data_IF_240964185014
#
_entry.id   IF_240964185014
#
_cell.length_a   1.000
_cell.length_b   1.000
_cell.length_c   1.000
_cell.angle_alpha   90.00
_cell.angle_beta   90.00
_cell.angle_gamma   90.00
#
_symmetry.space_group_name_H-M   'P 1'
#
loop_
_entity.id
_entity.type
_entity.pdbx_description
1 polymer ?
#
# COMPACT_ATOMS: atom_id res chain seq x y z
N UNK A 1 8.49 -13.57 8.98
CA UNK A 1 8.69 -12.43 8.36
C UNK A 1 8.19 -11.61 9.14
N UNK A 2 8.59 -10.45 8.13
CA UNK A 2 8.17 -9.13 9.00
C UNK A 2 6.88 -8.62 8.38
N UNK A 3 6.13 -7.92 8.34
CA UNK A 3 4.98 -7.80 7.48
C UNK A 3 5.65 -7.05 6.10
N UNK A 4 6.29 -6.15 6.22
CA UNK A 4 6.52 -5.45 4.64
C UNK A 4 7.11 -6.85 3.94
N UNK A 5 7.22 -8.04 4.24
CA UNK A 5 7.91 -9.11 3.32
C UNK A 5 6.78 -9.96 3.05
N UNK A 6 5.58 -10.02 3.86
CA UNK A 6 4.11 -10.51 3.06
C UNK A 6 3.50 -9.48 2.30
N UNK A 7 3.81 -8.61 2.14
CA UNK A 7 3.38 -7.09 1.79
C UNK A 7 3.73 -7.12 -0.05
N UNK A 8 4.88 -7.45 0.19
CA UNK A 8 5.63 -7.49 -1.03
C UNK A 8 5.72 -8.53 -1.96
N UNK A 9 5.32 -10.00 -1.26
CA UNK A 9 5.38 -11.32 -1.59
C UNK A 9 3.71 -10.97 -2.16
N UNK A 10 3.02 -10.26 -1.63
CA UNK A 10 1.16 -10.08 -2.09
C UNK A 10 0.93 -9.65 -3.21
N UNK A 11 2.36 -8.38 -3.17
CA UNK A 11 2.10 -7.15 -4.90
C UNK A 11 2.92 -7.60 -5.63
N UNK A 12 4.19 -8.54 -5.30
CA UNK A 12 4.98 -9.49 -6.93
C UNK A 12 3.94 -10.50 -7.36
N UNK A 13 2.78 -11.57 -5.95
CA UNK A 13 2.00 -12.72 -6.70
C UNK A 13 0.72 -11.86 -6.74
N UNK A 14 0.44 -10.52 -7.18
CA UNK A 14 -1.05 -9.70 -7.22
C UNK A 14 -1.86 -10.34 -6.79
N UNK A 15 -1.62 -10.96 -5.39
CA UNK A 15 -2.30 -11.45 -4.94
C UNK A 15 -2.88 -10.75 -3.55
N UNK A 16 -4.58 -10.11 -3.63
CA UNK A 16 -4.84 -9.37 -2.69
C UNK A 16 -5.38 -10.67 -1.94
N UNK A 17 -5.64 -11.80 -1.74
CA UNK A 17 -6.09 -12.64 -0.42
C UNK A 17 -4.78 -12.58 0.17
N UNK A 18 -3.99 -12.57 0.18
CA UNK A 18 -2.49 -12.53 0.65
C UNK A 18 -2.49 -11.30 1.27
N UNK A 19 -2.78 -9.87 0.78
CA UNK A 19 -2.48 -8.60 1.27
C UNK A 19 -3.57 -8.30 2.00
N UNK A 20 -4.44 -9.51 2.15
CA UNK A 20 -6.21 -9.25 3.11
C UNK A 20 -5.66 -9.96 4.96
N UNK A 21 -4.90 -11.10 4.00
CA UNK A 21 -4.19 -11.64 5.58
C UNK A 21 -3.32 -10.89 6.43
N UNK A 22 -2.43 -9.43 6.17
CA UNK A 22 -1.90 -8.64 6.66
C UNK A 22 -2.57 -7.57 7.65
N UNK A 23 -3.70 -7.42 7.11
CA UNK A 23 -4.85 -6.34 7.46
C UNK A 23 -5.69 -6.51 8.77
N UNK A 24 -5.30 -6.07 10.06
CA UNK A 24 -6.23 -6.49 11.18
C UNK A 24 -7.97 -5.98 10.51
N UNK A 25 -8.66 -7.06 11.50
CA UNK A 25 -10.32 -6.90 11.14
C UNK A 25 -10.86 -5.68 11.39
N UNK A 26 -10.11 -5.03 12.50
CA UNK A 26 -10.77 -3.44 12.02
C UNK A 26 -9.53 -2.15 11.36
N UNK A 27 -9.49 -2.68 10.44
CA UNK A 27 -8.70 -1.92 9.76
C UNK A 27 -9.15 -0.90 8.94
N UNK A 28 -8.77 0.36 8.82
CA UNK A 28 -8.78 1.58 8.40
C UNK A 28 -8.00 2.38 7.60
N UNK A 29 -8.23 2.43 6.13
CA UNK A 29 -7.44 3.84 5.23
C UNK A 29 -7.76 4.75 5.65
N UNK A 30 -6.64 5.79 5.53
CA UNK A 30 -7.04 7.52 5.75
C UNK A 30 -6.60 8.01 4.68
N UNK A 31 -7.65 8.73 3.58
CA UNK A 31 -7.04 9.30 2.71
C UNK A 31 -7.23 10.83 2.95
N UNK A 32 -6.01 11.27 3.37
CA UNK A 32 -6.12 13.14 3.91
C UNK A 32 -6.48 13.64 2.15
N UNK A 33 -5.92 13.31 1.08
CA UNK A 33 -6.20 14.44 -0.42
C UNK A 33 -7.97 14.78 -0.16
N UNK A 34 -8.91 13.29 0.71
CA UNK A 34 -10.70 13.94 0.62
C UNK A 34 -10.98 13.79 2.27
N UNK A 35 -10.35 13.67 2.81
CA UNK A 35 -10.72 13.71 4.33
C UNK A 35 -11.60 12.53 4.42
N UNK A 36 -11.36 11.44 3.62
CA UNK A 36 -12.36 10.30 3.97
C UNK A 36 -11.26 9.26 4.32
N UNK A 37 -12.10 7.65 4.44
CA UNK A 37 -12.06 6.46 5.55
C UNK A 37 -12.60 5.43 4.62
N UNK A 38 -11.54 4.48 4.79
CA UNK A 38 -12.19 2.98 3.79
C UNK A 38 -11.48 2.03 4.65
N UNK A 39 -12.41 1.38 4.41
CA UNK A 39 -13.00 -0.45 5.63
C UNK A 39 -11.74 -1.18 4.34
N UNK A 40 -11.12 -2.35 5.57
CA UNK A 40 -10.68 -3.24 5.03
C UNK A 40 -11.03 -4.08 3.33
N UNK A 41 -12.48 -4.18 3.68
CA UNK A 41 -12.92 -4.77 2.39
C UNK A 41 -12.61 -4.08 1.32
N UNK A 42 -12.72 -2.57 1.57
CA UNK A 42 -12.76 -1.50 0.06
C UNK A 42 -11.16 -1.51 0.13
N UNK A 43 -10.81 -1.66 1.06
CA UNK A 43 -9.43 -1.62 0.82
C UNK A 43 -8.68 -2.82 -0.14
N UNK A 44 -9.52 -4.03 0.02
CA UNK A 44 -9.15 -5.41 -0.78
C UNK A 44 -9.88 -4.99 -1.59
N UNK A 45 -10.61 -4.77 -2.31
CA UNK A 45 -11.29 -4.22 -3.62
C UNK A 45 -10.81 -3.56 -4.42
N UNK A 46 -10.45 -2.54 -4.09
CA UNK A 46 -9.10 -1.37 -4.21
C UNK A 46 -7.61 -2.04 -4.51
N UNK A 47 -7.14 -2.84 -4.11
CA UNK A 47 -6.28 -3.74 -4.49
C UNK A 47 -6.25 -4.92 -4.97
N UNK A 48 -7.34 -5.39 -5.39
CA UNK A 48 -7.58 -6.35 -6.57
C UNK A 48 -7.95 -5.58 -7.85
N UNK A 49 -8.66 -4.36 -7.71
CA UNK A 49 -8.35 -3.54 -8.96
C UNK A 49 -6.88 -3.22 -9.68
N UNK A 50 -6.53 -2.49 -8.73
CA UNK A 50 -4.94 -2.42 -8.82
C UNK A 50 -4.40 -3.05 -9.32
N UNK A 51 -3.97 -4.46 -8.76
CA UNK A 51 -3.19 -5.92 -9.31
C UNK A 51 -3.88 -6.16 -10.43
N UNK A 52 -5.15 -6.17 -10.99
CA UNK A 52 -5.62 -6.39 -11.94
C UNK A 52 -5.35 -5.80 -12.85
N UNK A 53 -4.44 -4.37 -13.19
CA UNK A 53 -4.25 -3.74 -14.32
C UNK A 53 -2.72 -3.57 -14.18
N UNK A 54 -2.43 -4.13 -15.35
CA UNK A 54 -1.19 -4.23 -16.08
C UNK A 54 -0.21 -2.90 -16.02
N UNK A 55 -1.19 -1.92 -16.48
CA UNK A 55 -0.72 0.12 -16.45
C UNK A 55 -0.37 0.34 -14.86
N UNK A 56 -0.66 0.00 -13.35
CA UNK A 56 -0.42 -0.39 -12.66
C UNK A 56 1.21 -1.07 -12.39
N UNK A 57 2.58 0.02 -12.46
CA UNK A 57 3.23 -0.57 -12.41
C UNK A 57 4.17 -0.12 -10.64
N UNK A 58 4.45 -0.93 -9.90
CA UNK A 58 5.40 -0.51 -9.01
C UNK A 58 7.15 -0.98 -9.15
N UNK A 59 7.21 0.09 -8.56
CA UNK A 59 8.90 0.38 -8.81
C UNK A 59 9.68 0.70 -7.69
N UNK A 60 10.72 0.23 -7.57
CA UNK A 60 12.13 0.71 -6.17
C UNK A 60 11.02 0.28 -5.02
N UNK A 61 10.09 -0.69 -4.71
CA UNK A 61 9.81 -0.70 -3.50
C UNK A 61 10.38 -0.71 -2.66
N UNK A 62 10.29 -0.46 -1.29
CA UNK A 62 11.38 -0.53 -0.29
C UNK A 62 10.62 0.00 1.29
N UNK A 63 10.89 -1.11 2.05
CA UNK A 63 10.87 -0.99 3.58
C UNK A 63 12.09 0.52 3.98
N UNK A 64 11.48 1.71 5.03
CA UNK A 64 12.35 2.36 5.08
C UNK A 64 12.42 1.85 6.81
N UNK A 65 11.33 1.53 7.46
CA UNK A 65 11.68 1.05 8.52
C UNK A 65 10.36 0.19 9.30
N UNK A 66 10.41 -0.95 10.25
CA UNK A 66 9.65 -2.00 10.37
C UNK A 66 9.96 -1.92 11.85
N UNK A 67 8.88 -2.07 12.97
CA UNK A 67 9.03 -2.54 14.64
C UNK A 67 7.84 -2.86 14.63
N UNK A 68 7.23 -3.10 16.32
CA UNK A 68 6.15 -3.81 16.40
C UNK A 68 4.88 -3.25 16.54
N UNK A 69 5.57 -2.03 16.08
CA UNK A 69 4.26 -0.84 16.52
C UNK A 69 3.73 0.11 15.48
N UNK A 70 4.90 0.28 13.91
CA UNK A 70 5.04 1.18 12.65
C UNK A 70 5.89 0.23 11.70
N UNK A 71 5.25 -0.06 10.63
CA UNK A 71 6.03 -0.02 8.77
C UNK A 71 5.74 1.11 8.49
N UNK A 72 6.34 1.51 7.45
CA UNK A 72 6.89 2.67 6.86
C UNK A 72 7.68 1.99 5.85
N UNK A 73 7.10 2.50 4.27
CA UNK A 73 7.69 1.84 3.52
C UNK A 73 7.44 3.26 1.71
N UNK A 74 8.23 2.99 1.13
CA UNK A 74 7.88 3.89 -0.49
C UNK A 74 8.01 3.15 -1.71
N UNK A 75 7.45 3.69 -2.20
CA UNK A 75 7.44 2.44 -3.40
C UNK A 75 7.33 3.78 -4.91
N UNK A 76 7.57 4.13 -6.01
CA UNK A 76 7.13 4.63 -7.28
C UNK A 76 6.26 3.79 -7.83
N UNK A 77 5.26 4.42 -8.17
CA UNK A 77 3.98 3.97 -9.35
C UNK A 77 3.83 4.41 -9.97
N UNK A 78 4.01 3.73 -11.49
CA UNK A 78 2.74 4.14 -12.65
C UNK A 78 1.50 4.18 -12.24
N UNK A 79 0.84 4.77 -12.87
CA UNK A 79 -0.47 4.95 -12.90
C UNK A 79 -0.99 4.64 -14.12
N UNK A 80 -2.62 4.17 -14.73
CA UNK A 80 -2.99 4.21 -15.39
C UNK A 80 -3.18 5.79 -16.53
N UNK A 81 -3.07 6.57 -15.77
CA UNK A 81 -2.99 7.67 -16.26
C UNK A 81 -1.99 8.77 -16.65
N UNK A 82 -1.02 7.66 -16.65
CA UNK A 82 0.10 8.31 -17.22
C UNK A 82 1.20 8.51 -16.39
N UNK A 83 0.44 9.19 -15.23
CA UNK A 83 1.17 9.68 -13.81
C UNK A 83 2.31 8.61 -13.18
N UNK A 84 3.60 9.42 -12.63
CA UNK A 84 4.01 8.61 -11.71
C UNK A 84 4.39 9.38 -10.63
N UNK A 85 3.83 8.67 -9.26
CA UNK A 85 4.42 9.66 -7.77
C UNK A 85 4.40 8.44 -6.92
N UNK A 86 5.73 8.89 -5.93
CA UNK A 86 6.51 8.67 -4.94
C UNK A 86 5.59 8.35 -4.14
N UNK A 87 5.22 7.48 -3.67
CA UNK A 87 4.01 7.04 -2.48
C UNK A 87 4.61 6.37 -1.17
N UNK A 88 4.73 7.18 -0.35
CA UNK A 88 5.10 6.97 1.16
C UNK A 88 3.49 6.18 1.46
N UNK A 89 3.93 5.04 2.13
CA UNK A 89 2.83 4.65 3.07
C UNK A 89 3.24 4.85 4.82
N UNK A 90 2.24 4.72 5.54
CA UNK A 90 2.88 4.96 6.80
C UNK A 90 1.55 3.33 7.20
N UNK A 91 1.76 2.72 8.12
CA UNK A 91 0.64 1.66 8.92
C UNK A 91 1.33 1.40 10.16
N UNK A 92 0.20 1.92 10.93
CA UNK A 92 0.20 1.36 12.77
C UNK A 92 -0.38 0.01 13.27
N UNK A 93 0.61 -0.65 13.28
CA UNK A 93 0.73 -2.08 13.49
C UNK A 93 -0.54 -2.05 14.82
N UNK A 94 -1.27 -3.73 15.14
CA UNK A 94 -2.06 -3.80 16.10
C UNK A 94 -1.96 -5.28 15.58
N UNK A 95 -1.72 -6.09 16.70
CA UNK A 95 -2.20 -7.58 17.22
C UNK A 95 -0.92 -8.35 15.91
N UNK A 96 0.03 -7.78 15.52
CA UNK A 96 0.82 -7.87 14.95
C UNK A 96 0.64 -7.70 13.23
N UNK A 97 -0.55 -7.23 13.22
CA UNK A 97 -1.23 -6.83 12.03
C UNK A 97 -1.19 -5.25 11.51
N UNK A 98 -1.85 -5.13 10.66
CA UNK A 98 -2.06 -3.68 10.09
C UNK A 98 -3.19 -2.87 10.32
N UNK A 99 -3.47 -1.97 11.05
CA UNK A 99 -4.18 -1.41 11.99
C UNK A 99 -4.63 -0.46 10.98
N UNK A 100 -3.92 0.60 10.98
CA UNK A 100 -4.18 2.03 10.20
C UNK A 100 -3.22 2.28 8.92
N UNK A 101 -3.60 2.74 7.71
CA UNK A 101 -3.08 2.97 6.62
C UNK A 101 -2.95 4.17 6.41
N UNK A 102 -2.37 5.18 6.30
CA UNK A 102 -1.33 6.86 6.03
C UNK A 102 -0.97 6.90 5.04
N UNK A 103 -1.18 7.27 3.48
CA UNK A 103 -0.44 7.80 2.59
C UNK A 103 -0.17 9.14 2.18
N UNK A 104 0.87 9.48 1.53
CA UNK A 104 1.40 10.59 0.91
C UNK A 104 1.86 10.42 -0.49
N UNK A 105 1.72 10.77 -1.37
CA UNK A 105 2.03 11.02 -2.86
C UNK A 105 2.50 12.23 -3.24
N UNK A 106 3.68 12.51 -4.18
CA UNK A 106 4.48 12.72 -4.51
C UNK A 106 4.41 13.02 -6.01
N UNK A 107 3.98 14.27 -7.43
CA UNK A 107 3.59 13.52 -8.42
C UNK A 107 5.51 13.37 -8.71
N UNK A 108 5.49 12.43 -10.07
CA UNK A 108 7.61 12.27 -10.34
C UNK A 108 7.24 13.34 -11.91
N UNK A 109 7.98 14.10 -12.31
CA UNK A 109 8.28 13.95 -13.62
C UNK A 109 8.82 13.29 -14.24
N UNK A 110 8.27 12.62 -15.53
CA UNK A 110 9.64 11.61 -15.75
C UNK A 110 10.20 12.36 -16.39
N UNK A 111 11.41 12.50 -16.43
CA UNK A 111 12.80 12.56 -17.12
C UNK A 111 12.91 12.48 -18.54
N UNK A 112 12.95 13.04 -19.38
CA UNK A 112 13.39 12.29 -20.79
C UNK A 112 14.67 11.77 -20.98
#
# INVERSE_FOLDING_TARGET
MSLYEKMERAMDQRDAAIYAEVLHPDFTFVRHQSGTEMSRDQMVEMLNMMMSNDKVVILDSRCIYENDDVLVEHSLMDFPDGSREAVMGVHVKKDGLIFKTETGATLIEKGE
#
